data_IF_994141912835
#
_entry.id   IF_994141912835
#
_cell.length_a   1.000
_cell.length_b   1.000
_cell.length_c   1.000
_cell.angle_alpha   90.00
_cell.angle_beta   90.00
_cell.angle_gamma   90.00
#
_symmetry.space_group_name_H-M   'P 1'
#
loop_
_entity.id
_entity.type
_entity.pdbx_description
1 polymer ?
#
# COMPACT_ATOMS: atom_id res chain seq x y z
N UNK A 1 20.05 5.93 10.89
CA UNK A 1 18.95 5.59 11.55
C UNK A 1 18.63 3.84 11.51
N UNK A 2 17.67 3.16 12.35
CA UNK A 2 17.75 1.90 12.43
C UNK A 2 17.16 1.12 11.77
N UNK A 3 16.84 -0.28 10.96
CA UNK A 3 16.12 -1.26 10.29
C UNK A 3 14.73 -0.71 11.33
N UNK A 4 14.31 -1.25 12.45
CA UNK A 4 13.52 -0.79 13.29
C UNK A 4 12.60 0.83 12.99
N UNK A 5 12.99 2.05 12.73
CA UNK A 5 12.93 2.86 12.89
C UNK A 5 12.03 2.57 11.19
N UNK A 6 12.79 2.44 10.04
CA UNK A 6 12.73 2.06 9.01
C UNK A 6 11.28 1.10 8.64
N UNK A 7 11.35 0.00 9.57
CA UNK A 7 9.90 -0.53 9.68
C UNK A 7 8.74 0.15 10.08
N UNK A 8 9.22 0.88 10.98
CA UNK A 8 7.62 1.27 11.72
C UNK A 8 6.89 2.36 10.40
N UNK A 9 8.22 3.82 9.54
CA UNK A 9 7.38 4.28 8.72
C UNK A 9 6.97 3.15 7.67
N UNK A 10 7.56 2.33 6.94
CA UNK A 10 6.97 1.50 5.88
C UNK A 10 5.88 0.69 6.39
N UNK A 11 5.76 0.38 7.67
CA UNK A 11 4.29 -0.10 8.23
C UNK A 11 3.38 1.02 8.04
N UNK A 12 3.11 1.85 8.43
CA UNK A 12 2.47 3.47 8.33
C UNK A 12 2.41 3.85 6.76
N UNK A 13 3.41 3.61 6.03
CA UNK A 13 3.02 4.23 4.31
C UNK A 13 2.15 2.87 3.80
N UNK A 14 2.48 1.35 4.30
CA UNK A 14 1.67 0.39 3.73
C UNK A 14 0.16 0.52 4.25
N UNK A 15 -0.08 0.87 5.35
CA UNK A 15 -1.55 1.10 5.75
C UNK A 15 -2.22 2.59 5.28
N UNK A 16 -1.56 2.68 4.36
CA UNK A 16 -1.96 3.88 3.46
C UNK A 16 -3.37 3.39 3.03
N UNK A 17 -2.88 2.16 1.96
CA UNK A 17 -3.70 2.08 1.11
C UNK A 17 -5.46 1.78 1.62
N UNK A 18 -5.57 1.60 3.08
CA UNK A 18 -6.85 1.54 3.41
C UNK A 18 -7.53 3.52 2.97
N UNK A 19 -6.66 4.43 3.71
CA UNK A 19 -7.36 5.44 2.96
C UNK A 19 -7.47 5.51 1.55
N UNK A 20 -6.42 5.18 0.91
CA UNK A 20 -6.52 5.08 -0.89
C UNK A 20 -8.15 4.55 -1.29
N UNK A 21 -8.36 3.36 -0.96
CA UNK A 21 -9.54 2.49 -0.67
C UNK A 21 -10.90 3.26 -0.60
N UNK A 22 -10.48 3.86 0.79
CA UNK A 22 -11.89 4.80 1.32
C UNK A 22 -11.94 5.85 0.00
N UNK A 23 -11.11 6.50 -0.17
CA UNK A 23 -10.82 7.72 -1.04
C UNK A 23 -11.58 6.91 -2.41
N UNK A 24 -10.95 6.08 -2.75
CA UNK A 24 -11.54 5.43 -3.90
C UNK A 24 -12.91 5.15 -4.27
N UNK A 25 -13.78 4.79 -2.78
CA UNK A 25 -14.97 4.08 -2.65
C UNK A 25 -15.93 5.53 -3.15
N UNK A 26 -15.40 6.28 -2.04
CA UNK A 26 -16.28 7.66 -2.35
C UNK A 26 -15.86 8.41 -4.01
N UNK A 27 -14.88 8.21 -4.38
CA UNK A 27 -14.86 8.43 -5.84
C UNK A 27 -16.15 7.62 -6.52
N UNK A 28 -15.89 6.41 -6.72
CA UNK A 28 -17.00 5.42 -7.34
C UNK A 28 -18.61 5.58 -6.72
N UNK A 29 -18.91 6.34 -5.84
CA UNK A 29 -20.11 6.74 -4.98
C UNK A 29 -20.60 7.81 -5.35
N UNK A 30 -19.80 8.88 -5.98
CA UNK A 30 -20.09 10.19 -6.55
C UNK A 30 -21.48 10.32 -7.95
N UNK A 31 -21.50 11.01 -8.16
CA UNK A 31 -22.47 11.29 -8.94
C UNK A 31 -21.66 11.39 -10.72
N UNK A 32 -20.25 12.01 -10.72
CA UNK A 32 -19.50 11.49 -11.88
C UNK A 32 -19.10 10.02 -11.93
N UNK A 33 -19.62 9.16 -11.41
CA UNK A 33 -19.33 8.02 -11.79
C UNK A 33 -20.62 6.99 -11.94
N UNK A 34 -21.78 7.50 -11.80
CA UNK A 34 -23.18 6.77 -11.73
C UNK A 34 -23.45 6.42 -13.11
N UNK A 35 -22.97 7.18 -14.11
CA UNK A 35 -23.38 5.96 -15.62
C UNK A 35 -21.48 5.53 -16.46
N UNK A 36 -21.65 4.26 -16.11
CA UNK A 36 -20.08 3.84 -15.72
C UNK A 36 -19.98 3.53 -17.51
N UNK A 37 -19.25 4.72 -18.33
CA UNK A 37 -18.96 3.83 -19.60
C UNK A 37 -18.02 3.10 -20.05
N UNK A 38 -17.59 2.64 -21.05
CA UNK A 38 -16.39 1.56 -21.08
C UNK A 38 -14.74 2.35 -20.92
N UNK A 39 -14.96 3.51 -21.46
CA UNK A 39 -13.94 4.15 -20.82
C UNK A 39 -13.74 4.68 -19.86
N UNK A 40 -14.68 5.19 -18.71
CA UNK A 40 -14.09 4.95 -17.16
C UNK A 40 -14.03 3.61 -16.30
N UNK A 41 -14.83 2.88 -17.17
CA UNK A 41 -14.30 1.52 -16.32
C UNK A 41 -12.46 0.81 -16.92
N UNK A 42 -12.25 1.31 -18.41
CA UNK A 42 -10.82 0.67 -17.75
C UNK A 42 -10.23 2.17 -17.28
N UNK A 43 -10.06 3.18 -17.55
CA UNK A 43 -9.58 3.93 -16.02
C UNK A 43 -9.73 3.51 -15.02
N UNK A 44 -10.87 2.98 -14.12
CA UNK A 44 -10.97 2.34 -13.15
C UNK A 44 -10.33 1.46 -12.80
N UNK A 45 -10.22 0.20 -13.54
CA UNK A 45 -9.36 -0.87 -14.01
C UNK A 45 -7.96 -0.66 -13.90
N UNK A 46 -7.26 0.27 -14.49
CA UNK A 46 -5.91 0.78 -14.78
C UNK A 46 -5.54 1.74 -13.14
N UNK A 47 -6.24 1.97 -12.81
CA UNK A 47 -5.66 2.36 -11.61
C UNK A 47 -5.81 1.29 -9.87
N UNK A 48 -6.91 0.27 -10.28
CA UNK A 48 -6.93 -0.54 -9.39
C UNK A 48 -5.65 -1.30 -9.28
N UNK A 49 -5.09 -1.95 -10.76
CA UNK A 49 -3.51 -2.37 -11.52
C UNK A 49 -2.60 -1.57 -11.01
N UNK A 50 -2.68 -0.31 -10.90
CA UNK A 50 -1.73 0.65 -10.57
C UNK A 50 -1.57 0.45 -9.20
N UNK A 51 -2.65 0.18 -8.29
CA UNK A 51 -2.71 0.57 -6.37
C UNK A 51 -2.04 -1.28 -6.32
N UNK A 52 -2.34 -2.22 -6.78
CA UNK A 52 -2.15 -3.42 -6.31
C UNK A 52 -0.38 -3.53 -6.95
N UNK A 53 -0.03 -2.96 -7.78
CA UNK A 53 1.31 -2.89 -8.29
C UNK A 53 2.49 -2.55 -7.12
N UNK A 54 1.77 -1.28 -6.84
CA UNK A 54 2.50 -0.01 -5.71
C UNK A 54 2.80 -0.56 -4.30
N UNK A 55 1.39 -1.40 -3.88
CA UNK A 55 1.13 -2.01 -3.03
C UNK A 55 2.16 -3.22 -2.42
N UNK A 56 2.20 -3.76 -3.55
CA UNK A 56 2.89 -5.35 -3.86
C UNK A 56 4.17 -4.85 -3.66
N UNK A 57 4.51 -3.97 -3.90
CA UNK A 57 5.98 -3.33 -3.82
C UNK A 57 6.31 -3.04 -2.23
N UNK A 58 5.72 -2.27 -1.50
CA UNK A 58 5.23 -1.87 -0.29
C UNK A 58 5.20 -2.63 0.80
N UNK A 59 4.94 -3.74 0.55
CA UNK A 59 4.35 -4.47 1.30
C UNK A 59 5.69 -5.70 1.06
N UNK A 60 6.07 -6.12 0.21
CA UNK A 60 7.66 -6.68 -0.36
C UNK A 60 8.88 -6.00 0.65
N UNK A 61 8.68 -4.86 0.04
CA UNK A 61 10.14 -4.01 1.38
C UNK A 61 9.56 -3.82 2.46
N UNK A 62 8.40 -3.80 3.06
CA UNK A 62 8.20 -3.65 4.67
C UNK A 62 8.56 -4.94 5.49
N UNK A 63 8.44 -6.30 4.17
CA UNK A 63 8.77 -7.76 4.19
C UNK A 63 10.46 -7.78 5.24
N UNK A 64 10.83 -7.11 4.00
CA UNK A 64 12.30 -7.35 3.58
C UNK A 64 13.02 -6.67 4.86
N UNK A 65 12.43 -5.29 5.06
CA UNK A 65 12.81 -4.76 6.92
C UNK A 65 12.46 -5.64 7.92
N UNK A 66 11.28 -6.14 7.81
CA UNK A 66 10.89 -7.01 8.82
C UNK A 66 12.16 -7.70 9.34
N UNK A 67 12.91 -8.62 8.14
CA UNK A 67 13.77 -9.83 8.31
C UNK A 67 14.92 -8.93 8.57
N UNK A 68 15.43 -7.99 8.28
CA UNK A 68 16.65 -6.81 8.83
C UNK A 68 16.57 -7.16 10.73
N UNK A 69 14.79 -6.72 10.66
CA UNK A 69 14.74 -6.53 12.50
C UNK A 69 14.90 -7.37 13.01
N UNK A 70 14.31 -8.23 12.55
CA UNK A 70 14.69 -9.59 12.96
C UNK A 70 16.00 -10.39 13.48
N UNK A 71 16.89 -10.20 12.36
CA UNK A 71 18.54 -10.33 12.27
C UNK A 71 19.06 -9.57 13.39
N UNK A 72 18.80 -8.47 13.79
CA UNK A 72 19.68 -7.58 14.99
C UNK A 72 18.87 -8.01 15.67
N UNK A 73 18.22 -8.61 16.03
CA UNK A 73 16.77 -8.61 17.04
C UNK A 73 18.14 -10.17 17.71
N UNK A 74 17.88 -11.12 17.44
CA UNK A 74 18.36 -12.28 17.12
C UNK A 74 20.66 -12.18 17.47
N UNK A 75 20.43 -11.20 16.68
CA UNK A 75 21.96 -10.69 17.15
C UNK A 75 22.26 -10.15 18.03
N UNK A 76 21.67 -9.20 19.09
CA UNK A 76 21.62 -8.26 19.62
C UNK A 76 21.10 -8.94 21.27
N UNK A 77 20.76 -10.04 20.70
CA UNK A 77 20.33 -10.72 22.28
C UNK A 77 21.31 -11.79 22.97
N UNK A 78 22.62 -11.75 21.34
CA UNK A 78 23.64 -12.83 22.62
C UNK A 78 24.54 -11.63 23.13
#
# INVERSE_FOLDING_TARGET
MTARFDLEQQIMETWQIVDDLKLFREILDSEEFAGLSAELTDKIDNYMLGLITIYGYRFERTFRTFEKVCAETVYNAR
#
